data_IF_860509356127
#
_entry.id   IF_860509356127
#
_cell.length_a   1.000
_cell.length_b   1.000
_cell.length_c   1.000
_cell.angle_alpha   90.00
_cell.angle_beta   90.00
_cell.angle_gamma   90.00
#
_symmetry.space_group_name_H-M   'P 1'
#
loop_
_entity.id
_entity.type
_entity.pdbx_description
1 polymer ?
#
# COMPACT_ATOMS: atom_id res chain seq x y z
N UNK A 1 9.48 -6.00 9.30
CA UNK A 1 8.91 -5.01 9.86
C UNK A 1 8.45 -4.06 8.73
N UNK A 2 8.32 -3.02 8.62
CA UNK A 2 8.32 -1.54 7.93
C UNK A 2 9.57 -0.92 8.14
N UNK A 3 10.90 -1.19 9.44
CA UNK A 3 11.88 -0.64 9.29
C UNK A 3 12.95 -2.11 8.52
N UNK A 4 12.90 -2.85 8.31
CA UNK A 4 13.42 -3.98 7.92
C UNK A 4 13.54 -4.25 6.21
N UNK A 5 12.78 -3.26 5.68
CA UNK A 5 12.66 -3.19 4.37
C UNK A 5 13.91 -3.00 3.49
N UNK A 6 14.09 -3.84 2.64
CA UNK A 6 15.41 -3.44 1.46
C UNK A 6 14.93 -2.11 0.33
N UNK A 7 15.79 -1.91 0.09
CA UNK A 7 15.73 -0.78 -0.99
C UNK A 7 15.18 -1.03 -2.03
N UNK A 8 15.12 -2.44 -2.74
CA UNK A 8 14.70 -3.08 -3.77
C UNK A 8 13.00 -3.72 -3.49
N UNK A 9 12.41 -3.99 -2.17
CA UNK A 9 11.74 -3.84 -1.79
C UNK A 9 10.80 -2.36 -1.82
N UNK A 10 11.36 -1.30 -1.39
CA UNK A 10 10.66 -0.09 -1.70
C UNK A 10 10.42 0.43 -3.22
N UNK A 11 11.19 0.15 -3.95
CA UNK A 11 11.21 0.14 -5.13
C UNK A 11 9.96 -0.28 -5.91
N UNK A 12 9.58 -2.00 -5.45
CA UNK A 12 8.41 -2.42 -5.98
C UNK A 12 7.62 -1.62 -5.35
N UNK A 13 7.02 -1.64 -4.17
CA UNK A 13 6.11 -1.27 -3.69
C UNK A 13 5.71 0.30 -4.26
N UNK A 14 6.78 1.39 -4.27
CA UNK A 14 6.68 2.31 -5.11
C UNK A 14 6.31 2.64 -6.56
N UNK A 15 6.66 1.61 -7.03
CA UNK A 15 6.17 1.65 -8.52
C UNK A 15 4.91 0.68 -8.81
N UNK A 16 4.39 0.05 -7.65
CA UNK A 16 2.90 -0.15 -7.82
C UNK A 16 2.16 0.50 -7.23
N UNK A 17 2.45 2.02 -6.18
CA UNK A 17 1.12 2.92 -5.65
C UNK A 17 1.22 3.63 -6.84
N UNK A 18 2.32 3.92 -7.42
CA UNK A 18 2.36 4.88 -8.60
C UNK A 18 1.37 4.32 -10.05
N UNK A 19 1.36 2.77 -9.79
CA UNK A 19 0.54 2.25 -10.94
C UNK A 19 -1.15 2.71 -10.36
N UNK A 20 -1.36 2.98 -9.31
CA UNK A 20 -2.86 3.20 -8.63
C UNK A 20 -3.73 4.64 -8.88
N UNK A 21 -4.05 4.92 -9.94
CA UNK A 21 -5.54 6.08 -10.17
C UNK A 21 -5.53 7.24 -9.13
N UNK A 22 -6.48 6.16 -7.91
CA UNK A 22 -6.02 7.32 -7.15
C UNK A 22 -4.75 7.97 -6.21
N UNK A 23 -3.42 7.48 -5.96
CA UNK A 23 -2.57 7.88 -6.10
C UNK A 23 -1.28 9.18 -6.96
N UNK A 24 -1.92 8.91 -8.10
CA UNK A 24 -1.50 8.73 -9.61
C UNK A 24 -0.68 10.49 -9.44
N UNK A 25 -1.31 11.50 -8.68
CA UNK A 25 -1.04 13.08 -8.69
C UNK A 25 -0.47 12.87 -7.15
N UNK A 26 -0.19 12.37 -6.82
CA UNK A 26 0.48 12.17 -5.32
C UNK A 26 2.11 12.82 -5.67
N UNK A 27 2.52 13.45 -4.65
CA UNK A 27 3.54 13.67 -4.38
C UNK A 27 4.92 12.79 -4.59
N UNK A 28 6.16 12.59 -5.34
CA UNK A 28 6.74 11.64 -5.49
C UNK A 28 7.28 11.12 -3.84
N UNK A 29 7.66 12.18 -3.17
CA UNK A 29 8.44 12.28 -1.85
C UNK A 29 7.39 11.21 -0.65
N UNK A 30 5.86 11.81 -0.97
CA UNK A 30 4.58 11.35 0.05
C UNK A 30 4.61 9.78 -0.72
N UNK A 31 4.14 9.38 -1.51
CA UNK A 31 4.38 7.74 -1.94
C UNK A 31 5.61 7.07 -1.49
N UNK A 32 7.21 7.69 -1.37
CA UNK A 32 7.83 6.91 -0.84
C UNK A 32 7.77 6.72 0.73
N UNK A 33 7.69 7.80 1.28
CA UNK A 33 7.05 7.43 2.69
C UNK A 33 5.69 7.09 2.99
N UNK A 34 4.66 6.23 1.92
CA UNK A 34 3.67 5.68 2.38
C UNK A 34 4.60 4.17 2.35
N UNK A 35 5.48 4.29 1.22
CA UNK A 35 5.97 2.70 1.40
C UNK A 35 7.19 2.41 2.63
N UNK A 36 7.28 3.45 3.37
CA UNK A 36 8.12 2.85 4.60
C UNK A 36 6.79 1.97 5.85
N UNK A 37 5.71 2.47 5.30
CA UNK A 37 4.30 2.06 6.83
C UNK A 37 3.34 1.56 5.76
N UNK A 38 3.28 1.03 4.64
CA UNK A 38 2.56 0.39 4.35
C UNK A 38 2.69 -1.22 4.36
N UNK A 39 1.90 -1.70 3.88
CA UNK A 39 2.35 -3.33 4.54
C UNK A 39 1.18 -4.41 3.62
N UNK A 40 1.56 -5.24 2.85
CA UNK A 40 0.59 -6.43 2.30
C UNK A 40 0.45 -7.21 3.67
N UNK A 41 -1.23 -7.53 3.69
CA UNK A 41 -1.81 -8.72 4.59
C UNK A 41 -1.92 -9.77 3.74
N UNK A 42 -1.43 -11.05 4.14
CA UNK A 42 -1.81 -12.23 3.80
C UNK A 42 -3.31 -12.44 4.36
N UNK A 43 -3.66 -13.17 3.23
CA UNK A 43 -5.47 -13.73 3.71
C UNK A 43 -5.95 -15.02 3.07
N UNK A 44 -6.51 -15.72 3.64
CA UNK A 44 -6.85 -16.60 3.89
C UNK A 44 -8.43 -16.72 2.78
N UNK A 45 -8.29 -17.78 2.06
CA UNK A 45 -9.21 -17.75 1.08
C UNK A 45 -10.51 -17.71 1.81
N UNK A 46 -11.56 -16.82 1.24
CA UNK A 46 -12.62 -16.65 1.68
C UNK A 46 -13.11 -15.29 2.59
N UNK A 47 -12.21 -15.15 3.32
CA UNK A 47 -12.20 -13.71 4.22
C UNK A 47 -12.43 -12.51 3.15
N UNK A 48 -13.87 -11.73 3.36
CA UNK A 48 -14.09 -10.98 3.19
C UNK A 48 -13.46 -9.58 3.85
N UNK A 49 -12.57 -8.45 3.06
CA UNK A 49 -12.29 -7.81 3.59
C UNK A 49 -12.94 -6.23 3.17
N UNK A 50 -13.74 -5.94 2.50
CA UNK A 50 -14.42 -4.80 2.42
C UNK A 50 -16.02 -5.16 2.31
N UNK A 51 -16.64 -4.55 2.98
CA UNK A 51 -18.39 -4.72 3.64
C UNK A 51 -18.75 -2.98 2.84
N UNK A 52 -19.56 -3.22 1.93
CA UNK A 52 -19.92 -2.07 1.16
C UNK A 52 -21.21 -1.31 2.97
N UNK A 53 -20.57 0.08 3.11
CA UNK A 53 -20.98 0.77 3.81
C UNK A 53 -20.38 0.78 5.07
N UNK A 54 -19.41 -0.03 5.12
CA UNK A 54 -18.53 0.30 6.42
C UNK A 54 -17.51 1.41 5.52
N UNK A 55 -16.78 2.17 6.93
CA UNK A 55 -16.24 3.15 6.67
C UNK A 55 -14.75 2.45 6.59
N UNK A 56 -14.23 2.62 5.38
CA UNK A 56 -13.13 2.55 4.79
C UNK A 56 -11.66 2.79 5.57
N UNK A 57 -11.03 2.25 6.16
CA UNK A 57 -9.14 2.64 7.15
C UNK A 57 -8.07 2.32 6.49
N UNK A 58 -8.36 1.66 5.07
CA UNK A 58 -7.27 0.87 4.57
C UNK A 58 -7.50 0.67 2.95
N UNK A 59 -7.09 0.34 2.53
CA UNK A 59 -6.76 0.39 0.73
C UNK A 59 -6.66 -1.16 0.22
#
# INVERSE_FOLDING_TARGET
>A
RPADRTEEELEILYNRLRSIEAFEKYHPTLLQQMCCFGYYEDLDKGVTLFRQGDKGTNW
#
